data_IF_028392653483
#
_entry.id   IF_028392653483
#
_cell.length_a   1.000
_cell.length_b   1.000
_cell.length_c   1.000
_cell.angle_alpha   90.00
_cell.angle_beta   90.00
_cell.angle_gamma   90.00
#
_symmetry.space_group_name_H-M   'P 1'
#
loop_
_entity.id
_entity.type
_entity.pdbx_description
1 polymer ?
#
# COMPACT_ATOMS: atom_id res chain seq x y z
N UNK A 1 -2.11 -21.18 -11.31
CA UNK A 1 -0.06 -21.48 -11.92
C UNK A 1 0.49 -20.55 -11.29
N UNK A 2 1.37 -20.65 -10.19
CA UNK A 2 2.22 -19.79 -9.76
C UNK A 2 2.61 -20.01 -8.17
N UNK A 3 2.88 -21.25 -8.32
CA UNK A 3 3.23 -22.68 -7.50
C UNK A 3 5.28 -22.97 -7.60
N UNK A 4 5.30 -22.73 -8.71
CA UNK A 4 6.49 -23.78 -9.58
C UNK A 4 7.71 -22.45 -9.71
N UNK A 5 8.07 -21.65 -9.48
CA UNK A 5 8.82 -20.40 -9.93
C UNK A 5 10.13 -20.50 -8.65
N UNK A 6 9.72 -21.13 -7.24
CA UNK A 6 10.24 -20.75 -6.33
C UNK A 6 11.12 -21.72 -5.95
N UNK A 7 11.48 -22.86 -6.21
CA UNK A 7 12.48 -23.56 -5.89
C UNK A 7 13.42 -24.14 -6.84
N UNK A 8 14.78 -23.23 -6.52
CA UNK A 8 15.76 -23.73 -6.92
C UNK A 8 16.90 -23.27 -5.72
N UNK A 9 17.28 -24.02 -4.22
CA UNK A 9 18.35 -24.22 -3.94
C UNK A 9 19.65 -24.80 -4.96
N UNK A 10 20.86 -23.56 -4.82
CA UNK A 10 21.98 -24.52 -5.22
C UNK A 10 22.91 -24.87 -3.99
N UNK A 11 23.86 -25.89 -4.19
CA UNK A 11 23.94 -26.50 -3.09
C UNK A 11 25.76 -25.92 -2.84
N UNK A 12 26.02 -25.60 -1.65
CA UNK A 12 27.43 -25.02 -1.40
C UNK A 12 28.60 -27.01 -1.55
N UNK A 13 29.76 -26.44 -2.04
CA UNK A 13 30.80 -27.37 -1.47
C UNK A 13 31.96 -26.15 -0.95
N UNK A 14 33.17 -26.92 0.33
CA UNK A 14 33.86 -26.79 0.60
C UNK A 14 35.31 -26.68 0.24
N UNK A 15 36.12 -25.50 0.76
CA UNK A 15 37.84 -25.71 0.67
C UNK A 15 38.50 -25.44 1.46
N UNK A 16 39.13 -25.99 2.24
CA UNK A 16 40.47 -26.41 3.10
C UNK A 16 41.39 -25.33 2.79
N UNK A 17 41.97 -24.17 3.70
CA UNK A 17 43.25 -24.41 4.02
C UNK A 17 43.91 -23.62 4.79
N UNK A 18 44.17 -24.22 6.25
CA UNK A 18 45.43 -23.55 6.70
C UNK A 18 46.36 -22.10 6.80
N UNK A 19 47.04 -22.43 7.97
CA UNK A 19 48.31 -21.41 8.40
C UNK A 19 48.74 -20.19 8.25
N UNK A 20 49.23 -19.26 8.52
CA UNK A 20 50.23 -19.00 9.98
C UNK A 20 50.02 -17.52 10.41
N UNK A 21 50.26 -17.66 11.34
CA UNK A 21 49.89 -16.16 12.52
C UNK A 21 50.78 -14.83 12.16
N UNK A 22 50.73 -14.45 13.00
CA UNK A 22 51.52 -12.95 13.02
C UNK A 22 50.66 -11.95 14.27
N UNK A 23 51.82 -11.06 15.06
CA UNK A 23 51.70 -11.07 16.29
C UNK A 23 50.67 -9.44 16.37
N UNK A 24 50.28 -9.08 17.23
CA UNK A 24 50.02 -7.81 17.92
C UNK A 24 51.06 -6.73 17.73
N UNK A 25 51.04 -4.91 17.89
CA UNK A 25 49.62 -4.51 18.85
C UNK A 25 48.94 -3.05 18.12
N UNK A 26 48.19 -3.06 18.76
CA UNK A 26 47.09 -1.66 19.42
C UNK A 26 47.96 -0.47 19.40
N UNK A 27 47.42 1.02 19.21
CA UNK A 27 47.88 1.87 19.38
C UNK A 27 46.28 2.74 20.23
N UNK A 28 46.73 2.82 21.49
CA UNK A 28 45.61 3.68 22.04
C UNK A 28 45.55 4.98 22.38
N UNK A 29 45.01 5.90 21.63
CA UNK A 29 45.36 7.40 22.41
C UNK A 29 43.85 7.87 22.85
N UNK A 30 43.61 7.77 24.10
CA UNK A 30 42.94 8.42 25.19
C UNK A 30 43.29 9.69 25.38
N UNK A 31 42.66 11.38 25.13
CA UNK A 31 43.13 12.25 26.33
C UNK A 31 41.65 12.13 26.71
N UNK A 32 42.10 12.65 28.22
CA UNK A 32 40.78 12.94 29.43
C UNK A 32 40.45 13.99 28.96
N UNK A 33 38.80 14.20 30.06
CA UNK A 33 37.61 15.06 30.01
C UNK A 33 38.82 16.71 30.61
N UNK A 34 38.01 17.45 31.37
CA UNK A 34 36.71 17.01 32.16
C UNK A 34 35.34 17.30 32.07
N UNK A 35 34.57 17.24 32.61
CA UNK A 35 33.19 17.62 32.52
C UNK A 35 32.94 18.88 33.86
N UNK A 36 31.93 19.93 33.93
CA UNK A 36 31.36 20.31 34.78
C UNK A 36 29.77 20.40 34.59
N UNK A 37 29.14 19.39 35.57
CA UNK A 37 27.90 19.42 35.59
C UNK A 37 27.52 20.69 37.34
N UNK A 38 26.37 21.35 37.07
CA UNK A 38 25.75 21.87 38.14
C UNK A 38 24.19 21.16 37.78
N UNK A 39 24.21 20.81 39.62
CA UNK A 39 22.51 21.01 39.65
C UNK A 39 21.20 21.88 40.58
N UNK A 40 20.31 21.38 40.38
CA UNK A 40 19.30 21.96 41.41
C UNK A 40 18.58 23.65 40.83
N UNK A 41 17.79 23.82 40.74
CA UNK A 41 16.07 23.40 41.94
C UNK A 41 14.89 23.43 41.07
N UNK A 42 13.94 22.71 41.14
CA UNK A 42 12.41 22.85 41.91
C UNK A 42 11.82 24.53 41.67
N UNK A 43 11.34 25.26 41.29
CA UNK A 43 9.69 25.38 41.38
C UNK A 43 8.47 26.09 40.34
N UNK A 44 7.26 25.38 41.07
CA UNK A 44 5.94 25.68 40.53
C UNK A 44 5.36 27.38 40.69
N UNK A 45 4.53 27.87 40.00
CA UNK A 45 3.15 28.09 40.12
C UNK A 45 2.64 29.66 39.28
N UNK A 46 2.26 29.48 38.11
CA UNK A 46 0.79 30.36 37.85
C UNK A 46 1.04 31.86 37.15
N UNK A 47 0.82 31.59 35.88
CA UNK A 47 -0.13 32.76 35.22
C UNK A 47 -0.03 34.17 35.53
N UNK A 48 -0.62 35.39 34.61
CA UNK A 48 0.05 35.40 33.43
C UNK A 48 0.60 36.98 33.19
N UNK A 49 0.83 37.50 32.11
CA UNK A 49 -0.13 38.99 31.64
C UNK A 49 0.42 39.10 30.13
N UNK A 50 -0.89 40.06 29.63
CA UNK A 50 -1.52 40.14 28.35
C UNK A 50 -0.99 41.62 28.24
N UNK A 51 -0.30 41.11 26.97
CA UNK A 51 -0.82 42.89 26.19
C UNK A 51 0.64 42.88 24.89
N UNK A 52 -0.54 42.74 23.56
CA UNK A 52 -0.31 43.90 22.09
C UNK A 52 1.31 43.38 21.49
N UNK A 53 1.13 42.82 20.47
CA UNK A 53 0.32 43.22 19.21
C UNK A 53 1.57 43.69 18.60
N UNK A 54 2.18 43.03 17.37
CA UNK A 54 2.44 43.67 16.39
C UNK A 54 2.57 42.58 15.18
N UNK A 55 1.50 42.51 14.30
CA UNK A 55 1.08 41.33 12.84
C UNK A 55 2.52 42.30 11.87
N UNK A 56 3.02 41.27 11.34
CA UNK A 56 3.36 41.14 10.10
C UNK A 56 2.59 39.77 9.23
N UNK A 57 1.80 40.21 8.52
CA UNK A 57 0.70 39.71 7.62
C UNK A 57 1.81 39.13 6.16
N UNK A 58 2.12 37.91 6.14
CA UNK A 58 2.66 37.45 4.95
C UNK A 58 1.21 36.84 3.92
N UNK A 59 1.16 37.23 2.92
CA UNK A 59 0.70 36.94 1.37
C UNK A 59 0.13 35.21 1.62
N UNK A 60 -1.05 35.29 1.53
CA UNK A 60 -2.28 34.43 0.67
C UNK A 60 -1.64 34.40 -0.86
N UNK A 61 -1.17 33.27 -1.12
CA UNK A 61 -0.58 32.71 -2.38
C UNK A 61 -1.97 31.27 -2.54
N UNK A 62 -2.87 31.77 -3.94
CA UNK A 62 -3.44 30.85 -4.21
C UNK A 62 -3.14 29.21 -4.67
N UNK A 63 -4.38 28.76 -3.88
CA UNK A 63 -4.68 27.53 -3.95
C UNK A 63 -5.31 27.83 -4.87
N UNK A 64 -5.34 27.01 -5.70
CA UNK A 64 -6.14 26.66 -7.11
C UNK A 64 -7.36 25.69 -6.75
N UNK A 65 -8.37 26.18 -6.81
CA UNK A 65 -9.32 25.74 -6.16
C UNK A 65 -10.45 25.13 -7.06
N UNK A 66 -9.52 23.55 -7.66
CA UNK A 66 -10.23 22.56 -8.17
C UNK A 66 -11.84 22.43 -8.27
N UNK A 67 -12.84 22.86 -8.70
CA UNK A 67 -14.36 23.12 -8.58
C UNK A 67 -14.66 21.67 -8.50
N UNK A 68 -16.02 21.47 -7.48
CA UNK A 68 -16.83 20.07 -7.18
C UNK A 68 -16.61 19.41 -8.61
N UNK A 69 -16.62 18.23 -8.57
CA UNK A 69 -17.74 16.67 -9.63
C UNK A 69 -18.35 17.35 -10.55
N UNK A 70 -18.25 18.18 -11.64
CA UNK A 70 -19.40 18.56 -12.32
C UNK A 70 -20.09 17.13 -12.82
N UNK A 71 -21.26 16.99 -12.07
CA UNK A 71 -22.50 16.30 -12.24
C UNK A 71 -23.22 17.23 -13.06
N UNK A 72 -22.52 17.99 -14.68
CA UNK A 72 -23.47 19.16 -15.29
C UNK A 72 -23.55 17.97 -16.53
N UNK A 73 -25.16 17.42 -16.93
CA UNK A 73 -25.45 16.82 -17.95
C UNK A 73 -25.68 17.40 -19.14
N UNK A 74 -25.82 18.83 -19.15
CA UNK A 74 -26.33 19.74 -20.16
C UNK A 74 -25.47 20.11 -21.69
N UNK A 75 -24.34 20.45 -20.96
CA UNK A 75 -23.11 21.30 -21.78
C UNK A 75 -22.62 21.03 -23.01
N UNK A 76 -22.61 19.66 -22.93
CA UNK A 76 -22.14 18.57 -23.83
C UNK A 76 -22.93 17.44 -24.63
N UNK A 77 -23.80 17.91 -25.32
CA UNK A 77 -25.30 17.78 -26.09
C UNK A 77 -24.88 17.98 -27.73
N UNK A 78 -23.43 18.58 -28.03
CA UNK A 78 -22.78 18.55 -28.72
C UNK A 78 -22.07 17.30 -29.22
N UNK A 79 -22.92 15.61 -30.03
CA UNK A 79 -22.49 14.89 -30.57
C UNK A 79 -21.65 14.48 -29.87
N UNK A 80 -21.88 13.44 -29.18
CA UNK A 80 -20.96 12.57 -28.98
C UNK A 80 -20.37 11.10 -29.81
N UNK A 81 -19.54 11.73 -30.97
CA UNK A 81 -19.68 10.83 -32.10
C UNK A 81 -18.43 10.07 -32.05
N UNK A 82 -18.59 8.97 -32.41
CA UNK A 82 -17.21 8.00 -32.81
C UNK A 82 -16.31 8.77 -33.58
N UNK A 83 -15.03 8.69 -32.53
CA UNK A 83 -14.02 8.88 -33.48
C UNK A 83 -13.02 7.88 -34.51
N UNK A 84 -12.61 7.63 -35.47
CA UNK A 84 -11.76 7.54 -36.45
C UNK A 84 -11.22 5.78 -35.62
N UNK A 85 -10.64 5.04 -36.15
CA UNK A 85 -9.78 3.85 -35.68
C UNK A 85 -8.62 4.61 -36.07
N UNK A 86 -7.34 4.09 -34.72
CA UNK A 86 -6.19 4.22 -35.16
C UNK A 86 -5.77 3.65 -36.55
N UNK A 87 -6.24 2.27 -36.68
CA UNK A 87 -5.84 1.68 -38.18
C UNK A 87 -5.81 2.78 -39.41
N UNK A 88 -7.20 3.57 -39.86
CA UNK A 88 -7.88 4.45 -40.69
C UNK A 88 -6.87 5.20 -40.72
N UNK A 89 -5.63 5.81 -39.93
CA UNK A 89 -5.41 6.92 -40.03
C UNK A 89 -3.63 6.96 -40.09
N UNK A 90 -3.17 7.83 -40.83
CA UNK A 90 -1.56 7.92 -40.77
C UNK A 90 -0.76 8.35 -39.50
N UNK A 91 0.29 7.45 -39.60
CA UNK A 91 1.00 7.87 -38.66
C UNK A 91 1.51 9.38 -37.39
N UNK A 92 1.30 10.21 -38.25
CA UNK A 92 1.43 11.65 -38.23
C UNK A 92 0.72 12.15 -37.64
N UNK A 93 -0.62 11.60 -37.91
CA UNK A 93 -1.77 11.93 -37.59
C UNK A 93 -2.81 11.35 -35.99
N UNK A 94 -1.61 10.13 -35.70
CA UNK A 94 -2.54 9.34 -34.80
C UNK A 94 -1.98 10.07 -33.33
N UNK A 95 -1.03 10.71 -33.20
CA UNK A 95 -0.61 11.73 -31.75
C UNK A 95 -1.91 12.18 -31.45
N UNK A 96 -2.59 13.32 -32.65
CA UNK A 96 -3.38 14.44 -32.14
C UNK A 96 -4.70 13.64 -32.18
N UNK A 97 -4.84 12.44 -32.92
CA UNK A 97 -6.44 11.36 -32.47
C UNK A 97 -5.98 10.99 -31.20
N UNK A 98 -4.85 10.70 -30.46
CA UNK A 98 -4.83 9.69 -29.21
C UNK A 98 -5.64 11.18 -28.44
N UNK A 99 -5.07 12.27 -28.26
CA UNK A 99 -5.70 13.32 -27.70
C UNK A 99 -6.89 13.53 -27.30
N UNK A 100 -7.18 13.56 -28.52
CA UNK A 100 -8.91 13.86 -28.55
C UNK A 100 -10.00 12.48 -27.90
N UNK A 101 -9.05 11.50 -28.23
CA UNK A 101 -9.41 10.05 -27.81
C UNK A 101 -9.92 10.29 -26.01
N UNK A 102 -8.93 10.40 -25.77
CA UNK A 102 -7.92 10.82 -23.97
C UNK A 102 -9.48 11.84 -23.64
N UNK A 103 -9.48 12.56 -24.81
CA UNK A 103 -10.55 13.74 -24.20
C UNK A 103 -11.93 13.56 -23.98
N UNK A 104 -12.28 12.88 -25.02
CA UNK A 104 -13.11 12.50 -25.35
C UNK A 104 -13.57 11.47 -23.74
N UNK A 105 -12.59 10.53 -23.56
CA UNK A 105 -12.73 9.74 -22.05
C UNK A 105 -13.04 10.05 -21.17
N UNK A 106 -13.09 11.70 -20.63
CA UNK A 106 -12.87 12.48 -18.95
C UNK A 106 -14.27 12.31 -19.46
N UNK A 107 -15.59 12.72 -20.23
CA UNK A 107 -16.52 12.52 -20.04
C UNK A 107 -17.28 11.22 -18.71
N UNK A 108 -17.51 11.42 -17.83
CA UNK A 108 -17.88 10.64 -16.71
C UNK A 108 -19.43 10.21 -17.13
N UNK A 109 -19.83 9.15 -16.91
CA UNK A 109 -21.45 9.12 -17.07
C UNK A 109 -21.76 8.26 -16.12
N UNK A 110 -23.12 7.86 -15.55
CA UNK A 110 -23.97 7.79 -14.46
C UNK A 110 -24.05 6.56 -14.71
N UNK A 111 -24.19 5.62 -14.06
CA UNK A 111 -24.37 3.53 -14.17
C UNK A 111 -25.23 3.65 -13.31
N UNK A 112 -25.47 4.74 -12.04
CA UNK A 112 -27.01 4.12 -11.26
C UNK A 112 -27.78 3.74 -12.40
N UNK A 113 -28.48 4.67 -13.43
CA UNK A 113 -29.58 4.40 -14.24
C UNK A 113 -28.80 3.48 -16.00
N UNK A 114 -28.85 2.50 -15.98
CA UNK A 114 -28.26 1.75 -16.57
C UNK A 114 -28.72 1.81 -18.12
N UNK A 115 -30.48 2.53 -18.31
CA UNK A 115 -30.80 2.90 -19.59
C UNK A 115 -30.43 4.37 -20.29
N UNK A 116 -29.74 4.78 -19.53
CA UNK A 116 -29.29 6.25 -19.88
C UNK A 116 -28.05 6.42 -20.80
N UNK A 117 -27.77 7.00 -21.84
CA UNK A 117 -26.62 7.40 -22.36
C UNK A 117 -26.25 5.55 -22.67
N UNK A 118 -26.81 5.11 -23.62
CA UNK A 118 -26.26 3.54 -23.71
C UNK A 118 -25.48 3.69 -24.64
N UNK A 119 -25.84 4.52 -26.00
CA UNK A 119 -25.15 5.03 -27.18
C UNK A 119 -23.38 5.20 -26.71
N UNK A 120 -23.73 6.77 -26.27
CA UNK A 120 -22.32 6.34 -25.58
C UNK A 120 -21.42 6.49 -24.80
N UNK A 121 -22.22 5.76 -23.57
CA UNK A 121 -21.46 4.86 -23.26
C UNK A 121 -20.22 3.89 -23.74
N UNK A 122 -21.44 3.02 -24.87
CA UNK A 122 -20.75 1.87 -25.71
C UNK A 122 -19.27 2.82 -26.43
N UNK A 123 -19.78 4.03 -27.11
CA UNK A 123 -18.75 4.57 -27.99
C UNK A 123 -17.35 4.96 -26.91
N UNK A 124 -17.65 5.45 -25.55
CA UNK A 124 -16.77 5.54 -24.55
C UNK A 124 -16.05 3.98 -24.44
N UNK A 125 -16.82 2.94 -24.31
CA UNK A 125 -16.08 1.94 -23.87
C UNK A 125 -14.97 1.14 -24.90
N UNK A 126 -15.46 1.51 -26.80
CA UNK A 126 -14.84 0.99 -27.40
C UNK A 126 -13.30 2.44 -27.90
N UNK A 127 -14.01 3.24 -27.33
CA UNK A 127 -12.71 3.68 -27.52
C UNK A 127 -11.41 3.56 -26.26
N UNK A 128 -12.16 3.83 -25.09
CA UNK A 128 -11.20 2.96 -23.99
C UNK A 128 -10.65 1.99 -24.49
N UNK A 129 -11.06 0.92 -25.04
CA UNK A 129 -10.60 -0.92 -25.30
C UNK A 129 -9.58 0.05 -26.65
N UNK A 130 -9.58 0.95 -27.37
CA UNK A 130 -8.83 1.54 -28.62
C UNK A 130 -7.36 2.12 -28.05
N UNK A 131 -7.72 2.64 -27.18
CA UNK A 131 -6.52 3.20 -25.94
C UNK A 131 -5.73 2.51 -25.65
N UNK A 132 -6.40 0.85 -24.75
CA UNK A 132 -5.36 0.27 -24.38
C UNK A 132 -4.72 -0.35 -24.98
N UNK A 133 -5.04 -0.72 -26.22
CA UNK A 133 -4.30 -1.47 -27.72
C UNK A 133 -3.57 -0.62 -27.91
N UNK A 134 -3.31 0.59 -27.81
CA UNK A 134 -2.64 1.40 -28.68
C UNK A 134 -1.42 1.85 -27.78
N UNK A 135 -1.48 1.97 -26.50
CA UNK A 135 -0.61 1.79 -25.34
C UNK A 135 0.34 0.88 -25.30
N UNK A 136 -0.47 -0.75 -25.78
CA UNK A 136 -0.01 -1.95 -25.17
C UNK A 136 0.78 -1.81 -26.72
N UNK A 137 0.61 -1.63 -27.85
CA UNK A 137 1.28 -1.39 -29.24
C UNK A 137 1.99 -0.42 -29.40
N UNK A 138 2.86 0.77 -28.23
CA UNK A 138 3.50 1.28 -28.51
C UNK A 138 5.24 1.35 -28.58
N UNK A 139 5.69 1.65 -30.06
CA UNK A 139 7.11 1.10 -30.51
C UNK A 139 7.91 2.15 -30.11
N UNK A 140 7.18 3.48 -29.57
CA UNK A 140 8.27 4.66 -29.23
C UNK A 140 7.82 5.41 -27.98
N UNK A 141 9.16 6.07 -27.46
CA UNK A 141 8.83 7.00 -26.04
C UNK A 141 7.25 8.03 -26.32
N UNK A 142 6.56 7.82 -25.39
CA UNK A 142 5.53 8.62 -25.55
C UNK A 142 5.83 10.18 -24.93
N UNK A 143 5.61 11.27 -26.83
CA UNK A 143 5.39 12.47 -26.03
C UNK A 143 5.17 13.13 -24.38
N UNK A 144 5.67 14.12 -23.88
CA UNK A 144 5.15 14.59 -22.93
C UNK A 144 3.51 15.11 -22.87
N UNK A 145 2.60 15.67 -23.40
CA UNK A 145 1.76 15.72 -23.80
C UNK A 145 0.90 15.18 -23.72
N UNK A 146 0.98 13.91 -24.42
CA UNK A 146 0.50 12.48 -24.09
C UNK A 146 0.50 12.09 -22.72
N UNK A 147 1.43 11.93 -22.17
CA UNK A 147 2.03 11.33 -20.59
C UNK A 147 0.91 12.39 -19.20
N UNK A 148 0.89 13.83 -20.06
CA UNK A 148 -0.05 14.49 -19.32
C UNK A 148 -1.83 14.33 -19.56
N UNK A 149 -2.21 14.28 -20.71
CA UNK A 149 -3.37 13.80 -21.41
C UNK A 149 -3.55 12.50 -20.61
N UNK A 150 -3.30 11.71 -20.76
CA UNK A 150 -3.49 10.12 -20.48
C UNK A 150 -3.63 10.14 -18.84
N UNK A 151 -2.83 10.96 -17.47
CA UNK A 151 -3.13 11.18 -16.08
C UNK A 151 -4.04 11.94 -15.94
N UNK A 152 -4.28 13.04 -16.61
CA UNK A 152 -5.51 13.66 -16.64
C UNK A 152 -7.04 13.12 -16.73
N UNK A 153 -6.95 12.27 -17.64
CA UNK A 153 -8.05 11.48 -18.34
C UNK A 153 -8.31 10.04 -16.97
N UNK A 154 -7.40 9.48 -17.02
CA UNK A 154 -7.19 8.41 -15.48
C UNK A 154 -7.77 9.00 -14.43
N UNK A 155 -7.42 10.61 -14.12
CA UNK A 155 -7.56 10.97 -12.23
C UNK A 155 -9.05 11.49 -12.83
N UNK A 156 -9.69 11.64 -13.59
CA UNK A 156 -11.16 12.52 -13.93
C UNK A 156 -11.91 11.00 -13.78
N UNK A 157 -11.37 9.66 -14.32
CA UNK A 157 -12.12 8.58 -13.98
C UNK A 157 -12.28 8.07 -12.72
N UNK A 158 -11.31 7.59 -12.16
CA UNK A 158 -10.36 6.87 -11.23
C UNK A 158 -10.65 7.71 -9.87
N UNK A 159 -10.45 8.86 -9.27
CA UNK A 159 -10.34 9.49 -8.10
C UNK A 159 -11.67 10.61 -7.88
N UNK A 160 -12.39 9.45 -7.02
CA UNK A 160 -13.95 9.40 -6.21
C UNK A 160 -13.67 9.43 -4.69
N UNK A 161 -14.29 10.29 -4.52
CA UNK A 161 -14.85 9.92 -2.77
C UNK A 161 -15.92 8.54 -2.76
N UNK A 162 -14.75 7.38 -2.52
CA UNK A 162 -15.73 6.26 -2.07
C UNK A 162 -17.17 6.68 -0.80
N UNK A 163 -18.29 6.30 -1.27
CA UNK A 163 -19.36 5.86 -0.39
C UNK A 163 -19.04 5.25 0.98
N UNK A 164 -18.58 5.33 2.30
CA UNK A 164 -18.48 4.34 3.02
C UNK A 164 -19.92 4.92 4.09
N UNK A 165 -20.65 3.44 4.22
CA UNK A 165 -22.06 3.49 4.89
C UNK A 165 -21.64 4.14 6.57
N UNK A 166 -22.56 5.20 7.17
CA UNK A 166 -21.74 5.84 8.38
C UNK A 166 -21.76 5.25 9.51
N UNK A 167 -20.76 4.94 10.32
CA UNK A 167 -20.11 4.45 11.69
C UNK A 167 -21.32 3.50 12.49
N UNK A 168 -22.52 4.21 12.62
CA UNK A 168 -23.62 3.90 13.28
C UNK A 168 -24.34 2.90 13.65
N UNK A 169 -24.24 2.29 12.60
CA UNK A 169 -25.42 1.48 12.18
C UNK A 169 -24.44 -0.22 12.65
N UNK A 170 -23.94 -0.54 12.75
CA UNK A 170 -22.83 -1.88 13.16
C UNK A 170 -22.48 -2.37 14.39
N UNK A 171 -23.19 -1.42 15.97
CA UNK A 171 -22.53 -1.77 16.70
C UNK A 171 -23.31 -3.00 17.26
N UNK A 172 -24.14 -3.28 16.68
CA UNK A 172 -25.33 -4.63 17.04
C UNK A 172 -25.20 -5.76 16.14
N UNK A 173 -24.16 -5.77 14.67
CA UNK A 173 -24.19 -6.27 13.63
C UNK A 173 -21.91 -7.31 13.70
N UNK A 174 -21.56 -7.22 14.95
CA UNK A 174 -20.28 -7.47 15.22
C UNK A 174 -20.15 -9.18 15.00
N UNK A 175 -21.18 -9.89 14.96
CA UNK A 175 -21.41 -11.49 14.57
C UNK A 175 -21.65 -11.86 13.09
N UNK A 176 -21.65 -10.95 12.45
CA UNK A 176 -22.15 -11.39 10.57
C UNK A 176 -21.41 -10.52 9.69
N UNK A 177 -20.34 -10.28 9.93
CA UNK A 177 -19.14 -9.01 8.55
C UNK A 177 -18.53 -10.19 7.91
N UNK A 178 -18.87 -11.53 8.34
CA UNK A 178 -18.12 -12.29 6.91
C UNK A 178 -19.38 -12.59 5.77
N UNK A 179 -20.22 -12.38 6.07
CA UNK A 179 -21.18 -12.41 4.78
C UNK A 179 -21.98 -11.25 4.15
N UNK A 180 -21.15 -10.20 4.29
CA UNK A 180 -21.58 -9.15 3.73
C UNK A 180 -21.10 -9.44 2.09
N UNK A 181 -21.99 -9.42 1.24
CA UNK A 181 -21.82 -9.87 -0.01
C UNK A 181 -21.45 -8.25 -0.92
N UNK A 182 -20.07 -8.17 -1.56
CA UNK A 182 -19.06 -7.28 -1.58
C UNK A 182 -19.84 -6.14 -2.87
N UNK A 183 -20.09 -4.99 -2.29
CA UNK A 183 -20.62 -4.07 -3.81
C UNK A 183 -20.27 -3.91 -4.64
N UNK A 184 -20.81 -4.28 -5.92
CA UNK A 184 -19.99 -3.99 -7.03
C UNK A 184 -20.12 -2.77 -7.56
N UNK A 185 -19.26 -1.60 -8.12
CA UNK A 185 -19.05 -0.80 -8.54
C UNK A 185 -20.04 -0.75 -9.89
N UNK A 186 -21.19 0.29 -10.21
CA UNK A 186 -22.26 -0.28 -11.25
C UNK A 186 -20.87 0.58 -12.89
N UNK A 187 -20.35 1.60 -12.33
CA UNK A 187 -19.34 1.97 -13.86
C UNK A 187 -18.38 1.13 -13.91
N UNK A 188 -18.14 -0.33 -13.27
CA UNK A 188 -17.25 -1.46 -13.70
C UNK A 188 -16.66 -1.81 -15.12
N UNK A 189 -18.03 -1.58 -15.70
CA UNK A 189 -17.48 -1.70 -17.71
C UNK A 189 -16.56 -0.39 -18.30
N UNK A 190 -16.20 0.55 -17.67
CA UNK A 190 -15.33 1.91 -17.72
C UNK A 190 -14.22 1.73 -17.04
N UNK A 191 -14.93 1.56 -15.68
CA UNK A 191 -13.50 1.92 -14.85
C UNK A 191 -12.12 0.50 -14.86
N UNK A 192 -12.71 -0.53 -14.95
CA UNK A 192 -11.85 -1.41 -15.69
C UNK A 192 -10.83 -1.63 -16.63
N UNK A 193 -11.59 -0.57 -17.65
CA UNK A 193 -10.49 -0.69 -18.59
C UNK A 193 -9.83 1.02 -18.94
N UNK A 194 -9.98 1.59 -18.30
CA UNK A 194 -9.42 2.53 -17.03
C UNK A 194 -8.14 2.56 -16.46
N UNK A 195 -8.29 1.33 -15.44
CA UNK A 195 -7.73 1.09 -14.47
C UNK A 195 -6.42 0.14 -15.68
N UNK A 196 -6.67 -1.22 -16.39
CA UNK A 196 -6.23 -1.63 -17.32
C UNK A 196 -5.34 -0.67 -17.74
N UNK A 197 -5.92 0.46 -18.46
CA UNK A 197 -5.14 1.57 -19.65
C UNK A 197 -3.53 2.30 -18.81
N UNK A 198 -4.09 2.47 -16.96
CA UNK A 198 -3.04 3.07 -16.60
C UNK A 198 -2.27 2.02 -15.55
N UNK A 199 -2.70 0.47 -16.10
CA UNK A 199 -1.01 -0.26 -15.28
C UNK A 199 -0.48 -0.86 -16.56
N UNK A 200 -0.81 -0.80 -18.20
CA UNK A 200 -0.45 -0.49 -19.32
C UNK A 200 0.73 0.72 -19.60
N UNK A 201 -0.10 1.70 -19.09
CA UNK A 201 0.56 3.07 -19.06
C UNK A 201 2.01 2.87 -18.51
N UNK A 202 1.85 2.62 -16.97
CA UNK A 202 3.16 2.46 -16.00
C UNK A 202 4.05 1.28 -16.45
N UNK A 203 3.34 0.03 -16.83
CA UNK A 203 4.58 -0.69 -17.12
C UNK A 203 5.17 -0.81 -18.39
N UNK A 204 5.12 -0.35 -19.70
CA UNK A 204 5.49 0.30 -20.91
C UNK A 204 6.81 0.73 -21.21
N UNK A 205 7.72 -0.10 -21.11
CA UNK A 205 9.07 0.55 -21.35
C UNK A 205 9.26 1.57 -22.28
N UNK A 206 8.44 1.91 -22.81
CA UNK A 206 8.74 3.52 -23.68
C UNK A 206 8.20 5.04 -22.64
N UNK A 207 7.28 4.07 -21.26
CA UNK A 207 7.27 5.47 -20.24
C UNK A 207 8.44 5.87 -19.69
N UNK A 208 8.73 6.82 -20.08
CA UNK A 208 10.06 7.43 -19.58
C UNK A 208 9.86 8.03 -17.50
N UNK A 209 10.61 7.53 -16.86
CA UNK A 209 9.42 7.97 -15.67
C UNK A 209 10.60 9.16 -15.20
N UNK A 210 11.67 9.73 -15.44
CA UNK A 210 11.61 10.89 -15.37
C UNK A 210 11.26 12.52 -15.39
N UNK A 211 10.26 11.73 -17.18
CA UNK A 211 9.01 12.76 -17.58
C UNK A 211 7.91 12.27 -16.89
N UNK A 212 7.53 11.22 -16.81
CA UNK A 212 6.08 10.67 -15.89
C UNK A 212 6.14 11.05 -15.02
N UNK A 213 7.22 11.20 -13.56
CA UNK A 213 6.62 11.59 -12.31
C UNK A 213 6.57 13.26 -12.12
N UNK A 214 6.57 13.95 -13.06
CA UNK A 214 5.67 15.11 -13.44
C UNK A 214 4.67 14.84 -12.96
N UNK A 215 3.80 14.09 -13.44
CA UNK A 215 2.31 14.07 -13.62
C UNK A 215 1.94 12.79 -12.79
N UNK A 216 2.52 11.73 -12.59
CA UNK A 216 2.68 10.76 -11.16
C UNK A 216 3.18 11.02 -10.20
N UNK A 217 2.99 12.54 -8.85
CA UNK A 217 3.33 13.02 -8.84
C UNK A 217 2.72 12.83 -6.80
N UNK A 218 2.86 12.79 -5.83
CA UNK A 218 2.77 12.60 -4.38
C UNK A 218 1.06 12.54 -4.18
N UNK A 219 0.38 13.75 -4.68
CA UNK A 219 -1.06 14.02 -4.51
C UNK A 219 -1.78 12.66 -5.54
N UNK A 220 -1.48 12.44 -6.69
CA UNK A 220 -1.48 10.87 -7.53
C UNK A 220 -1.86 9.66 -6.40
N UNK A 221 -0.22 9.56 -5.97
CA UNK A 221 -0.39 8.15 -5.45
C UNK A 221 -1.43 8.47 -3.81
N UNK A 222 -1.05 9.49 -2.89
CA UNK A 222 -2.48 9.66 -2.17
C UNK A 222 -3.82 9.28 -2.79
N UNK A 223 -4.13 10.14 -3.60
CA UNK A 223 -5.93 9.36 -4.73
C UNK A 223 -5.34 8.09 -5.04
N UNK A 224 -4.82 7.92 -5.61
CA UNK A 224 -4.86 6.60 -5.49
C UNK A 224 -4.55 5.53 -4.28
N UNK A 225 -4.01 5.91 -3.09
CA UNK A 225 -4.41 5.06 -2.21
C UNK A 225 -5.67 5.10 -1.42
N UNK A 226 -6.05 6.56 -1.52
CA UNK A 226 -7.72 6.52 -0.96
C UNK A 226 -8.51 5.48 -1.50
N UNK A 227 -8.46 4.62 -2.56
CA UNK A 227 -9.10 4.13 -2.99
C UNK A 227 -8.99 2.47 -2.83
N UNK A 228 -8.22 2.04 -2.20
CA UNK A 228 -7.76 1.18 -1.34
C UNK A 228 -8.46 0.78 -0.04
N UNK A 229 -9.83 1.60 -0.38
CA UNK A 229 -11.21 1.33 0.85
C UNK A 229 -11.83 1.08 -0.16
N UNK A 230 -12.29 0.73 -1.45
CA UNK A 230 -13.33 0.41 -2.20
C UNK A 230 -13.73 -1.14 -1.78
N UNK A 231 -15.08 -1.53 -1.69
CA UNK A 231 -15.61 -2.68 -0.95
C UNK A 231 -15.46 -3.31 -2.33
N UNK A 232 -15.21 -3.28 -3.45
CA UNK A 232 -15.29 -3.77 -4.52
C UNK A 232 -14.04 -4.59 -4.78
N UNK A 233 -13.69 -6.33 -4.49
CA UNK A 233 -12.31 -6.52 -4.51
C UNK A 233 -11.32 -6.66 -5.64
N UNK A 234 -12.00 -6.28 -7.08
CA UNK A 234 -11.49 -6.14 -8.39
C UNK A 234 -10.90 -5.01 -8.47
N UNK A 235 -11.19 -3.82 -7.80
CA UNK A 235 -10.96 -2.34 -7.53
C UNK A 235 -9.20 -2.82 -7.16
N UNK A 236 -9.97 -3.32 -6.01
CA UNK A 236 -9.01 -3.50 -4.93
C UNK A 236 -7.31 -3.98 -5.51
N UNK A 237 -7.93 -5.34 -6.45
CA UNK A 237 -7.36 -5.78 -7.38
C UNK A 237 -5.78 -5.08 -8.26
N UNK A 238 -6.45 -4.40 -8.87
CA UNK A 238 -5.61 -3.42 -10.42
C UNK A 238 -5.12 -2.28 -9.39
N UNK A 239 -5.45 -2.02 -8.07
CA UNK A 239 -4.66 -0.76 -7.22
C UNK A 239 -3.45 -1.63 -6.69
N UNK A 240 -3.50 -2.89 -6.36
CA UNK A 240 -2.52 -3.71 -6.09
C UNK A 240 -1.53 -3.52 -6.87
N UNK A 241 -1.97 -4.26 -7.87
CA UNK A 241 -1.15 -4.23 -9.19
C UNK A 241 -0.31 -3.04 -9.56
N UNK A 242 -1.17 -1.64 -9.50
CA UNK A 242 -0.56 -0.64 -9.65
C UNK A 242 0.37 0.28 -9.45
N UNK A 243 0.33 -0.06 -7.38
CA UNK A 243 1.11 0.71 -6.86
C UNK A 243 2.07 -0.12 -6.76
N UNK A 244 2.48 -1.41 -7.04
CA UNK A 244 3.24 -2.27 -6.84
C UNK A 244 4.36 -1.92 -8.05
N UNK A 245 3.57 -1.88 -9.23
CA UNK A 245 4.34 -0.87 -10.06
C UNK A 245 4.62 -0.06 -10.31
N UNK A 246 4.36 1.06 -9.64
CA UNK A 246 4.27 2.65 -9.49
C UNK A 246 5.95 2.68 -8.19
N UNK A 247 5.73 1.66 -7.48
CA UNK A 247 6.92 1.32 -6.20
C UNK A 247 8.09 0.81 -6.96
N UNK A 248 7.96 0.16 -8.15
CA UNK A 248 8.93 -0.50 -8.52
C UNK A 248 9.88 0.16 -9.44
N UNK A 249 8.87 1.28 -10.48
CA UNK A 249 9.86 2.06 -11.22
C UNK A 249 9.88 3.41 -11.02
N UNK A 250 9.05 3.75 -9.90
CA UNK A 250 9.79 5.49 -9.00
C UNK A 250 10.20 5.26 -8.11
N UNK A 251 11.54 5.11 -8.26
CA UNK A 251 12.05 4.90 -7.32
C UNK A 251 12.31 5.56 -6.07
N UNK A 252 11.80 7.37 -6.28
CA UNK A 252 12.13 8.48 -5.57
C UNK A 252 10.46 8.48 -4.88
N UNK A 253 9.55 7.54 -5.19
CA UNK A 253 8.08 7.53 -4.10
C UNK A 253 8.53 6.61 -2.89
N UNK A 254 9.48 5.85 -3.50
CA UNK A 254 9.07 4.23 -2.54
C UNK A 254 9.41 4.85 -0.55
N UNK A 255 10.12 6.08 -0.52
CA UNK A 255 9.90 6.22 0.80
C UNK A 255 8.66 6.74 1.48
N UNK A 256 8.03 7.86 0.66
CA UNK A 256 6.94 8.16 0.64
C UNK A 256 5.37 7.10 0.29
N UNK A 257 5.45 6.33 -0.50
CA UNK A 257 4.87 5.13 -0.43
C UNK A 257 4.50 4.12 0.82
N UNK A 258 5.68 3.92 1.19
CA UNK A 258 5.87 2.98 2.75
C UNK A 258 5.08 3.78 3.84
N UNK A 259 5.68 5.27 4.12
CA UNK A 259 5.03 6.36 4.96
C UNK A 259 3.79 6.37 4.78
N UNK A 260 2.96 6.27 3.60
CA UNK A 260 1.32 6.70 3.60
C UNK A 260 0.78 5.44 4.04
N UNK A 261 1.38 3.85 4.02
CA UNK A 261 0.79 2.63 3.71
C UNK A 261 0.71 2.34 5.68
N UNK A 262 1.30 3.15 6.13
CA UNK A 262 1.95 3.20 7.03
C UNK A 262 0.89 4.00 8.20
N UNK A 263 0.45 4.95 7.55
CA UNK A 263 -0.09 5.88 8.08
C UNK A 263 -1.55 5.11 8.37
N UNK A 264 -1.89 4.68 7.37
CA UNK A 264 -2.96 4.24 7.00
C UNK A 264 -3.21 2.60 8.12
N UNK A 265 -2.30 2.04 8.14
CA UNK A 265 -2.08 0.79 9.45
C UNK A 265 -2.20 1.71 10.63
N UNK A 266 -2.01 2.32 10.86
CA UNK A 266 -1.92 3.86 11.96
C UNK A 266 -3.52 3.90 12.39
N UNK A 267 -3.65 4.41 11.43
CA UNK A 267 -5.09 5.04 11.65
C UNK A 267 -6.20 3.70 11.94
N UNK A 268 -5.82 2.77 10.70
CA UNK A 268 -6.85 1.83 11.16
C UNK A 268 -6.52 0.71 12.34
N UNK A 269 -5.71 0.40 12.99
CA UNK A 269 -5.08 0.07 14.38
C UNK A 269 -5.77 1.11 15.87
N UNK A 270 -5.60 2.12 15.72
CA UNK A 270 -5.99 2.89 16.62
C UNK A 270 -7.47 4.04 16.39
N UNK A 271 -8.02 4.06 15.67
CA UNK A 271 -8.96 4.43 15.07
C UNK A 271 -10.28 4.05 14.53
N UNK A 272 -9.88 3.55 13.58
CA UNK A 272 -11.06 2.92 12.96
C UNK A 272 -11.27 1.69 12.83
N UNK A 273 -10.69 0.69 13.42
CA UNK A 273 -10.63 -1.03 12.78
C UNK A 273 -11.61 -1.07 11.72
N UNK A 274 -11.57 -0.44 10.52
CA UNK A 274 -11.87 -0.82 10.00
C UNK A 274 -11.07 0.05 8.45
N UNK A 275 -10.95 -0.82 7.23
CA UNK A 275 -10.61 -0.45 5.83
C UNK A 275 -10.48 -2.00 5.26
N UNK A 276 -11.24 -1.84 3.94
CA UNK A 276 -10.92 -2.58 2.70
C UNK A 276 -9.69 -3.45 2.16
N UNK A 277 -9.01 -2.57 2.32
CA UNK A 277 -7.55 -3.42 1.15
C UNK A 277 -6.49 -3.29 2.19
N UNK A 278 -6.62 -3.71 3.91
CA UNK A 278 -5.38 -3.98 4.13
C UNK A 278 -4.73 -5.23 4.05
N UNK A 279 -5.50 -6.10 2.90
CA UNK A 279 -4.40 -7.20 2.75
C UNK A 279 -3.86 -6.95 1.58
N UNK A 280 -4.45 -6.19 0.63
CA UNK A 280 -3.75 -6.13 -0.72
C UNK A 280 -2.35 -5.10 -0.27
N UNK A 281 -2.54 -4.34 0.40
CA UNK A 281 -1.46 -3.47 0.92
C UNK A 281 -0.38 -4.25 1.71
N UNK A 282 -0.85 -5.45 2.51
CA UNK A 282 -0.10 -6.04 3.09
C UNK A 282 0.84 -6.83 2.32
N UNK A 283 0.24 -7.24 0.83
CA UNK A 283 0.80 -8.63 -0.34
C UNK A 283 1.95 -7.69 -0.78
N UNK A 284 1.70 -5.73 -1.35
CA UNK A 284 2.63 -5.39 -1.47
C UNK A 284 3.65 -5.35 -0.77
N UNK A 285 4.00 -5.02 0.68
CA UNK A 285 5.13 -5.21 1.29
C UNK A 285 5.31 -6.00 1.70
N UNK A 286 4.94 -7.42 1.73
CA UNK A 286 5.24 -8.52 2.01
C UNK A 286 6.39 -8.72 0.39
N UNK A 287 5.87 -8.51 -0.69
CA UNK A 287 6.79 -8.27 -1.69
C UNK A 287 8.09 -7.37 -1.93
N UNK A 288 8.00 -6.40 -1.08
CA UNK A 288 8.75 -5.02 -0.73
C UNK A 288 10.00 -5.78 0.67
N UNK A 289 9.65 -5.97 1.49
CA UNK A 289 10.31 -6.99 2.37
C UNK A 289 11.26 -7.54 1.85
N UNK A 290 10.88 -8.67 1.16
CA UNK A 290 11.65 -9.68 0.30
C UNK A 290 12.58 -9.03 -0.33
N UNK A 291 12.64 -7.97 -0.89
CA UNK A 291 13.69 -6.78 -1.40
C UNK A 291 14.53 -5.98 -0.51
N UNK A 292 14.35 -6.57 0.77
CA UNK A 292 15.10 -5.65 1.48
C UNK A 292 16.66 -5.67 1.72
N UNK A 293 17.56 -4.60 1.64
CA UNK A 293 18.89 -4.85 1.48
C UNK A 293 19.41 -5.26 3.25
N UNK A 294 20.32 -6.08 3.13
CA UNK A 294 20.78 -6.39 4.66
C UNK A 294 22.06 -5.92 4.70
N UNK A 295 22.60 -4.84 6.20
CA UNK A 295 21.83 -5.41 7.23
C UNK A 295 20.60 -3.88 7.04
N UNK A 296 19.39 -4.72 7.89
CA UNK A 296 18.01 -4.35 8.12
C UNK A 296 18.82 -2.79 8.43
N UNK A 297 18.04 -1.87 7.51
CA UNK A 297 17.67 -0.18 8.43
C UNK A 297 16.44 -0.45 9.82
N UNK A 298 16.84 0.27 10.08
CA UNK A 298 16.12 0.51 11.59
C UNK A 298 14.73 1.39 11.61
N UNK A 299 14.71 1.78 10.49
CA UNK A 299 13.09 2.52 9.98
C UNK A 299 12.45 1.22 9.63
N UNK A 300 12.80 0.07 9.50
CA UNK A 300 12.35 -1.62 8.84
C UNK A 300 12.05 -2.30 10.28
N UNK A 301 12.69 -2.24 11.52
CA UNK A 301 12.86 -2.92 12.19
C UNK A 301 11.65 -2.13 13.35
N UNK A 302 11.42 -0.85 13.05
CA UNK A 302 10.18 0.21 13.80
C UNK A 302 9.11 -0.31 13.06
N UNK A 303 9.25 -0.53 12.18
CA UNK A 303 7.84 -0.68 11.02
C UNK A 303 7.27 -1.89 10.99
N UNK A 304 8.22 -3.01 11.79
CA UNK A 304 7.89 -4.61 12.42
C UNK A 304 7.05 -4.31 13.64
N UNK A 305 7.49 -3.72 14.59
CA UNK A 305 7.51 -3.54 15.69
C UNK A 305 6.35 -3.10 16.23
N UNK A 306 6.23 -1.62 15.55
CA UNK A 306 5.33 -0.17 15.60
C UNK A 306 3.80 -0.61 15.14
N UNK A 307 4.34 -1.38 14.04
CA UNK A 307 2.78 -1.29 12.51
C UNK A 307 2.69 -2.97 12.51
N UNK A 308 3.53 -3.57 11.91
CA UNK A 308 3.09 -5.11 11.84
C UNK A 308 2.76 -5.57 13.19
N UNK A 309 3.36 -5.99 14.22
CA UNK A 309 2.96 -6.93 15.29
C UNK A 309 1.59 -5.88 15.93
N UNK A 310 1.21 -4.58 16.02
CA UNK A 310 0.03 -4.49 16.52
C UNK A 310 -0.92 -4.69 15.33
N UNK A 311 -0.52 -5.25 14.38
CA UNK A 311 -1.86 -5.35 13.53
C UNK A 311 -2.54 -6.34 13.61
N UNK A 312 -1.92 -7.42 14.45
CA UNK A 312 -2.38 -8.50 14.87
C UNK A 312 -3.92 -8.23 16.14
N UNK A 313 -4.12 -6.77 16.39
CA UNK A 313 -5.08 -6.18 17.46
C UNK A 313 -6.44 -6.56 17.15
N UNK A 314 -6.51 -5.97 15.79
CA UNK A 314 -8.08 -6.18 15.48
C UNK A 314 -8.65 -6.97 15.47
N UNK A 315 -9.90 -7.10 15.15
CA UNK A 315 -10.86 -8.39 15.49
C UNK A 315 -11.09 -8.90 14.17
N UNK A 316 -11.16 -7.98 12.97
CA UNK A 316 -11.21 -8.73 11.58
C UNK A 316 -10.37 -8.96 11.01
N UNK A 317 -8.85 -9.42 11.59
CA UNK A 317 -7.61 -10.19 11.21
C UNK A 317 -8.29 -11.40 10.21
N UNK A 318 -8.90 -12.07 10.71
CA UNK A 318 -9.47 -13.16 9.43
C UNK A 318 -9.39 -12.81 8.08
N UNK A 319 -9.74 -11.84 7.27
CA UNK A 319 -9.43 -10.76 6.18
C UNK A 319 -8.09 -10.96 5.36
N UNK A 320 -6.71 -10.77 6.80
CA UNK A 320 -5.33 -9.82 6.09
C UNK A 320 -4.91 -11.22 6.88
N UNK A 321 -5.05 -11.74 7.96
CA UNK A 321 -3.88 -12.34 8.34
C UNK A 321 -2.72 -13.37 7.92
N UNK A 322 -2.99 -13.64 6.62
CA UNK A 322 -2.73 -14.82 5.59
C UNK A 322 -1.08 -13.67 4.84
N UNK A 323 -1.48 -12.90 4.70
CA UNK A 323 -0.99 -12.15 4.32
C UNK A 323 0.00 -11.13 5.16
N UNK A 324 -0.41 -11.24 6.34
CA UNK A 324 0.31 -10.85 7.21
C UNK A 324 1.17 -11.69 8.21
N UNK A 325 1.02 -12.73 8.39
CA UNK A 325 1.89 -14.05 8.42
C UNK A 325 3.06 -13.80 7.44
N UNK A 326 2.56 -13.88 6.15
CA UNK A 326 4.01 -13.65 5.49
C UNK A 326 4.67 -12.29 5.23
N UNK A 327 4.31 -11.38 5.74
CA UNK A 327 5.06 -10.12 5.77
C UNK A 327 6.03 -10.75 7.37
N UNK A 328 5.58 -11.06 8.50
CA UNK A 328 6.26 -11.70 9.81
C UNK A 328 7.60 -12.26 9.51
N UNK A 329 7.48 -13.57 8.36
CA UNK A 329 8.11 -14.61 8.64
C UNK A 329 9.03 -14.02 7.16
N UNK A 330 8.98 -13.08 6.95
CA UNK A 330 9.81 -12.44 5.26
C UNK A 330 10.66 -11.81 6.39
N UNK A 331 9.75 -10.98 7.26
CA UNK A 331 11.11 -10.16 8.51
C UNK A 331 12.15 -11.25 8.90
N UNK A 332 11.75 -11.99 9.86
CA UNK A 332 12.50 -13.11 10.52
C UNK A 332 13.27 -13.97 10.07
N UNK A 333 12.90 -13.91 8.11
CA UNK A 333 13.97 -14.78 7.49
C UNK A 333 15.35 -13.96 7.45
N UNK A 334 15.07 -12.50 7.21
CA UNK A 334 15.93 -11.28 6.92
C UNK A 334 16.78 -10.82 7.80
N UNK A 335 16.57 -11.49 8.87
CA UNK A 335 17.04 -11.04 10.48
C UNK A 335 16.63 -12.12 11.39
N UNK A 336 17.22 -13.21 11.96
CA UNK A 336 16.80 -14.20 12.65
C UNK A 336 16.46 -13.23 14.43
N UNK A 337 17.34 -12.44 14.83
CA UNK A 337 17.14 -12.01 15.51
C UNK A 337 16.25 -10.84 16.49
N UNK A 338 14.81 -10.60 15.36
CA UNK A 338 13.97 -10.75 15.46
C UNK A 338 12.58 -11.69 15.82
N UNK A 339 13.10 -12.73 15.72
CA UNK A 339 12.09 -13.97 16.28
C UNK A 339 11.55 -13.50 17.56
N UNK A 340 12.59 -13.63 18.13
CA UNK A 340 12.42 -13.29 19.86
C UNK A 340 11.14 -11.89 20.12
N UNK A 341 11.67 -11.05 19.18
CA UNK A 341 10.94 -9.95 19.57
C UNK A 341 9.55 -10.00 19.10
N UNK A 342 9.17 -10.77 17.77
CA UNK A 342 7.89 -10.89 16.86
C UNK A 342 7.11 -12.09 17.77
N UNK A 343 7.91 -13.44 18.64
CA UNK A 343 6.95 -14.28 19.42
C UNK A 343 6.50 -13.33 20.50
N UNK A 344 7.31 -12.81 21.66
CA UNK A 344 6.78 -11.99 22.43
C UNK A 344 5.78 -10.70 22.35
N UNK A 345 5.83 -10.42 20.73
CA UNK A 345 4.95 -9.44 20.24
C UNK A 345 3.24 -10.16 20.20
N UNK A 346 3.47 -11.25 19.38
CA UNK A 346 2.55 -12.28 19.86
C UNK A 346 1.77 -12.87 20.49
N UNK A 347 2.36 -13.01 21.60
CA UNK A 347 2.14 -13.53 23.34
C UNK A 347 1.18 -12.33 23.73
N UNK A 348 1.95 -11.31 23.51
CA UNK A 348 1.28 -9.66 24.00
C UNK A 348 -0.19 -9.38 22.96
N UNK A 349 -0.14 -9.65 22.12
CA UNK A 349 -1.70 -9.96 21.65
C UNK A 349 -2.33 -11.19 21.32
N UNK A 350 -2.02 -12.03 22.18
CA UNK A 350 -2.93 -12.97 22.37
C UNK A 350 -4.12 -13.38 22.45
N UNK A 351 -4.90 -13.75 21.46
CA UNK A 351 -6.58 -13.90 21.59
C UNK A 351 -6.74 -14.74 23.05
N UNK A 352 -7.50 -14.35 24.03
CA UNK A 352 -8.26 -15.07 25.12
C UNK A 352 -9.65 -15.13 24.77
N UNK A 353 -10.34 -14.56 23.81
CA UNK A 353 -12.00 -15.07 23.84
C UNK A 353 -12.35 -15.47 22.33
N UNK A 354 -11.46 -15.50 21.08
CA UNK A 354 -11.91 -15.71 20.21
C UNK A 354 -11.02 -16.79 19.64
N UNK A 355 -11.59 -18.07 19.39
CA UNK A 355 -10.92 -19.11 19.15
C UNK A 355 -10.26 -19.09 18.03
N UNK A 356 -11.37 -19.35 16.91
CA UNK A 356 -10.48 -18.98 15.74
C UNK A 356 -9.24 -17.87 15.19
N UNK A 357 -9.63 -16.94 15.83
CA UNK A 357 -8.39 -16.49 16.15
C UNK A 357 -7.06 -16.55 16.67
N UNK A 358 -7.14 -17.63 18.05
CA UNK A 358 -5.93 -18.39 18.46
C UNK A 358 -5.50 -19.40 17.48
N UNK A 359 -6.48 -19.88 17.12
CA UNK A 359 -5.28 -21.10 15.85
C UNK A 359 -4.92 -20.54 14.81
N UNK A 360 -5.69 -19.07 14.30
CA UNK A 360 -4.44 -18.39 13.35
C UNK A 360 -3.60 -17.80 14.19
N UNK A 361 -3.32 -17.86 15.27
CA UNK A 361 -2.07 -17.26 15.70
C UNK A 361 -1.02 -18.52 15.78
N UNK A 362 -1.64 -19.66 16.75
CA UNK A 362 -1.11 -20.82 16.67
C UNK A 362 -0.27 -21.20 15.19
N UNK A 363 -0.95 -21.16 14.02
CA UNK A 363 -0.64 -21.28 12.90
C UNK A 363 0.64 -20.39 12.41
N UNK A 364 0.54 -18.86 12.81
CA UNK A 364 1.64 -18.29 12.60
C UNK A 364 2.62 -18.23 13.14
N UNK A 365 2.61 -18.64 14.47
CA UNK A 365 3.55 -18.84 15.25
C UNK A 365 4.64 -20.27 14.74
N UNK A 366 3.73 -21.31 14.22
CA UNK A 366 4.70 -22.51 13.84
C UNK A 366 5.06 -21.84 12.67
N UNK A 367 4.90 -21.46 11.64
CA UNK A 367 5.64 -20.57 10.84
C UNK A 367 6.99 -20.20 11.20
N UNK A 368 6.77 -18.96 11.98
CA UNK A 368 7.55 -18.03 12.56
C UNK A 368 9.10 -19.27 13.02
N UNK A 369 8.51 -20.10 14.20
CA UNK A 369 9.17 -21.14 14.71
C UNK A 369 10.09 -21.72 13.53
N UNK A 370 9.38 -22.46 12.72
CA UNK A 370 10.21 -23.02 11.57
C UNK A 370 11.52 -22.09 10.88
N UNK A 371 11.45 -20.67 10.88
CA UNK A 371 12.58 -20.16 10.49
C UNK A 371 13.43 -19.25 12.15
N UNK A 372 12.60 -19.82 12.59
CA UNK A 372 13.92 -19.45 14.18
C UNK A 372 15.02 -20.42 14.40
N UNK A 373 16.08 -19.49 14.39
CA UNK A 373 17.05 -20.71 14.98
C UNK A 373 17.27 -20.36 16.22
N UNK A 374 17.97 -21.88 16.52
CA UNK A 374 17.73 -22.37 18.37
C UNK A 374 18.96 -21.20 19.27
N UNK A 375 19.66 -20.29 18.65
CA UNK A 375 19.94 -19.72 19.22
C UNK A 375 18.80 -18.18 19.89
N UNK A 376 18.06 -18.31 19.06
CA UNK A 376 17.19 -17.11 19.35
C UNK A 376 15.62 -17.57 20.22
N UNK A 377 15.39 -18.82 19.65
CA UNK A 377 14.21 -19.96 20.53
C UNK A 377 14.76 -19.73 22.14
N UNK A 378 15.99 -20.10 22.41
CA UNK A 378 16.17 -20.33 23.67
C UNK A 378 15.75 -19.18 24.45
N UNK A 379 15.64 -17.87 24.13
CA UNK A 379 14.88 -16.79 24.73
C UNK A 379 13.74 -16.64 24.67
N UNK A 380 13.03 -17.14 23.85
CA UNK A 380 11.49 -16.98 24.29
C UNK A 380 10.51 -18.07 24.68
N UNK A 381 11.87 -19.00 24.55
CA UNK A 381 10.48 -20.66 24.87
C UNK A 381 9.78 -20.94 26.28
N UNK A 382 10.27 -20.37 27.26
CA UNK A 382 9.87 -20.32 28.46
C UNK A 382 8.31 -19.55 28.52
N UNK A 383 8.25 -17.95 27.81
CA UNK A 383 6.85 -17.33 27.75
C UNK A 383 5.78 -18.38 26.82
N UNK A 384 6.75 -18.54 25.74
CA UNK A 384 6.47 -19.23 24.87
C UNK A 384 5.52 -20.77 24.96
N UNK A 385 6.22 -21.75 25.93
CA UNK A 385 5.47 -23.23 25.98
C UNK A 385 4.57 -22.48 27.22
N UNK A 386 4.80 -21.80 28.27
CA UNK A 386 3.74 -20.85 29.10
C UNK A 386 1.83 -21.01 27.92
N UNK A 387 2.34 -20.14 27.09
CA UNK A 387 1.12 -19.63 26.45
C UNK A 387 0.60 -20.71 25.75
N UNK A 388 1.54 -22.12 24.90
CA UNK A 388 1.48 -23.39 24.12
C UNK A 388 0.42 -24.04 25.79
N UNK A 389 0.66 -24.25 27.02
CA UNK A 389 0.26 -25.10 28.03
C UNK A 389 -1.54 -24.51 28.29
N UNK A 390 -1.35 -23.13 28.02
CA UNK A 390 -2.92 -22.89 28.36
C UNK A 390 -3.19 -23.09 26.84
N UNK A 391 -3.35 -22.98 25.47
CA UNK A 391 -4.12 -23.74 24.63
C UNK A 391 -4.53 -24.62 24.59
N UNK A 392 -3.20 -25.63 25.00
CA UNK A 392 -3.70 -27.23 25.42
C UNK A 392 -4.92 -27.80 26.08
N UNK A 393 -4.96 -26.70 27.46
CA UNK A 393 -5.56 -26.57 28.10
C UNK A 393 -7.14 -25.79 27.83
N UNK A 394 -7.21 -25.77 26.55
CA UNK A 394 -8.32 -25.17 26.46
C UNK A 394 -9.91 -25.95 25.86
N UNK A 395 -10.67 -25.23 26.12
CA UNK A 395 -12.13 -25.97 26.18
C UNK A 395 -12.46 -26.30 24.96
N UNK A 396 -12.07 -25.13 24.09
CA UNK A 396 -12.37 -25.32 22.26
C UNK A 396 -11.30 -26.23 21.56
N UNK A 397 -12.40 -26.96 20.77
CA UNK A 397 -11.38 -28.41 20.59
C UNK A 397 -10.35 -27.82 19.20
N UNK A 398 -10.90 -27.08 18.43
CA UNK A 398 -10.20 -26.45 17.05
C UNK A 398 -8.93 -25.57 17.86
N UNK A 399 -8.87 -25.64 19.08
CA UNK A 399 -7.40 -24.64 19.79
C UNK A 399 -6.25 -25.83 20.37
#
# INVERSE_FOLDING_TARGET
>A
MMKQMFRRRKPSKPSDKEFIGGTSPSVSYQLSGPGVAYRATTNLSTQPPSTSDTGLSYLSGNYVHMPNSRTNGNLFASSFEPLPSFKDVPSTKKQHLLIRKLNLCCVVFDFTDPTKNIKEKEIKRQTLLELVDYVASANGKFPEIVMQEITVMVSVNLFRTLTSPPREKKVLEAFDLEDEEAVTDPAWSHLQIVYELLLRFIQSPETDAKLAKRYIDHSFIIRLLDLYDSEDPREREYLKMTLHRIYGKFMVYRPFIRKSINNIFYQFIYETEKHNGIAELLEILGSIINGFALPLKEEHKLFLVRTLIPLHKPKCISKYHQQLSYSITQFVEKDCKLADTVIRGLIKYWPVTNSTKEAMFLGELEEILEATQPAEFKKCMVPLFRQIARCLNSSHFQV
#
